data_IF_147867385049
#
_entry.id   IF_147867385049
#
_cell.length_a   1.000
_cell.length_b   1.000
_cell.length_c   1.000
_cell.angle_alpha   90.00
_cell.angle_beta   90.00
_cell.angle_gamma   90.00
#
_symmetry.space_group_name_H-M   'P 1'
#
loop_
_entity.id
_entity.type
_entity.pdbx_description
1 polymer ?
#
# COMPACT_ATOMS: atom_id res chain seq x y z
N UNK A 1 -15.04 7.34 -45.56
CA UNK A 1 -15.21 7.83 -44.40
C UNK A 1 -15.51 6.33 -43.42
N UNK A 2 -16.03 5.34 -44.76
CA UNK A 2 -16.47 3.74 -44.46
C UNK A 2 -14.32 3.33 -44.29
N UNK A 3 -13.40 3.30 -45.24
CA UNK A 3 -12.16 3.09 -44.70
C UNK A 3 -11.67 3.47 -43.37
N UNK A 4 -12.33 4.87 -43.25
CA UNK A 4 -11.49 5.26 -41.84
C UNK A 4 -12.12 4.40 -40.61
N UNK A 5 -13.31 4.48 -40.86
CA UNK A 5 -14.22 3.66 -39.75
C UNK A 5 -13.29 2.01 -39.50
N UNK A 6 -13.19 1.40 -40.51
CA UNK A 6 -12.93 -0.09 -40.43
C UNK A 6 -11.43 0.14 -39.99
N UNK A 7 -10.61 1.29 -40.41
CA UNK A 7 -9.19 1.55 -39.64
C UNK A 7 -9.31 1.77 -37.99
N UNK A 8 -10.31 2.63 -37.46
CA UNK A 8 -10.42 2.81 -36.33
C UNK A 8 -10.81 1.60 -35.55
N UNK A 9 -11.68 0.77 -36.22
CA UNK A 9 -12.38 -0.57 -35.81
C UNK A 9 -11.57 -1.79 -35.57
N UNK A 10 -10.52 -1.70 -36.54
CA UNK A 10 -9.00 -2.70 -36.67
C UNK A 10 -8.05 -2.11 -35.30
N UNK A 11 -8.01 -0.67 -35.46
CA UNK A 11 -6.72 -0.18 -34.61
C UNK A 11 -7.38 -1.07 -32.75
N UNK A 12 -8.74 -0.91 -32.42
CA UNK A 12 -8.96 -1.77 -30.95
C UNK A 12 -7.78 -2.41 -30.93
N UNK A 13 -7.47 -3.21 -31.60
CA UNK A 13 -6.66 -4.80 -31.47
C UNK A 13 -4.65 -4.46 -31.75
N UNK A 14 -4.55 -3.11 -31.30
CA UNK A 14 -2.95 -2.82 -32.12
C UNK A 14 -2.57 -1.70 -31.34
N UNK A 15 -1.02 -1.28 -31.72
CA UNK A 15 -0.62 -0.25 -30.86
C UNK A 15 -0.27 0.81 -31.51
N UNK A 16 -0.33 2.05 -30.90
CA UNK A 16 -0.60 3.91 -30.98
C UNK A 16 0.19 3.79 -32.46
N UNK A 17 1.21 3.41 -32.42
CA UNK A 17 2.08 3.94 -33.44
C UNK A 17 1.92 3.07 -34.70
N UNK A 18 1.11 2.22 -35.13
CA UNK A 18 0.15 1.31 -36.14
C UNK A 18 -0.84 1.94 -36.62
N UNK A 19 -1.35 2.51 -35.73
CA UNK A 19 -2.87 3.05 -35.61
C UNK A 19 -2.72 4.48 -36.08
N UNK A 20 -1.88 5.12 -35.35
CA UNK A 20 -1.38 6.39 -35.87
C UNK A 20 -0.69 6.50 -37.30
N UNK A 21 0.05 5.88 -38.08
CA UNK A 21 0.50 5.67 -39.17
C UNK A 21 -0.43 5.25 -40.33
N UNK A 22 -0.97 4.39 -39.64
CA UNK A 22 -2.23 3.72 -40.76
C UNK A 22 -3.23 5.25 -41.14
N UNK A 23 -3.92 5.98 -40.23
CA UNK A 23 -4.79 7.22 -40.59
C UNK A 23 -3.93 8.63 -40.64
N UNK A 24 -2.19 8.95 -40.51
CA UNK A 24 -2.07 9.28 -41.20
C UNK A 24 -1.65 8.91 -43.03
N UNK A 25 -1.51 7.93 -42.84
CA UNK A 25 -1.17 7.67 -44.55
C UNK A 25 -2.84 7.26 -44.63
N UNK A 26 -3.96 7.45 -44.36
CA UNK A 26 -5.73 7.40 -45.07
C UNK A 26 -5.79 8.86 -45.22
N UNK A 27 -5.49 10.02 -44.13
CA UNK A 27 -6.13 11.22 -44.20
C UNK A 27 -5.27 12.81 -44.25
N UNK A 28 -4.00 12.33 -44.77
CA UNK A 28 -2.77 13.29 -44.98
C UNK A 28 -3.20 13.96 -43.81
N UNK A 29 -3.62 14.13 -42.61
CA UNK A 29 -3.67 14.88 -41.49
C UNK A 29 -2.03 14.50 -40.65
N UNK A 30 -2.01 16.14 -39.86
CA UNK A 30 -0.26 16.01 -39.44
C UNK A 30 -0.59 15.01 -38.15
N UNK A 31 0.55 14.85 -37.80
CA UNK A 31 0.64 14.16 -36.07
C UNK A 31 -0.37 14.42 -35.12
N UNK A 32 -0.17 16.00 -35.11
CA UNK A 32 -0.44 16.70 -33.91
C UNK A 32 -2.51 16.87 -34.19
N UNK A 33 -3.03 17.17 -35.70
CA UNK A 33 -3.81 17.11 -35.69
C UNK A 33 -4.75 15.98 -35.69
N UNK A 34 -4.06 14.50 -35.84
CA UNK A 34 -4.50 13.53 -35.92
C UNK A 34 -4.64 12.97 -33.67
N UNK A 35 -3.28 13.46 -33.29
CA UNK A 35 -3.50 13.27 -31.70
C UNK A 35 -4.87 14.29 -31.46
N UNK A 36 -5.31 15.72 -31.59
CA UNK A 36 -6.42 15.91 -31.39
C UNK A 36 -7.46 15.50 -31.86
N UNK A 37 -7.71 14.79 -32.56
CA UNK A 37 -9.02 14.11 -33.11
C UNK A 37 -9.34 12.67 -32.54
N UNK A 38 -8.20 12.03 -32.17
CA UNK A 38 -7.80 10.67 -31.31
C UNK A 38 -8.96 11.00 -29.57
N UNK A 39 -7.98 12.37 -29.17
CA UNK A 39 -8.35 13.22 -27.91
C UNK A 39 -10.21 12.66 -27.74
N UNK A 40 -10.52 13.89 -28.76
CA UNK A 40 -11.69 13.97 -29.06
C UNK A 40 -12.86 12.79 -28.87
N UNK A 41 -12.67 11.72 -30.18
CA UNK A 41 -12.93 10.38 -29.83
C UNK A 41 -12.85 9.41 -29.10
N UNK A 42 -11.55 9.65 -27.86
CA UNK A 42 -11.89 9.16 -27.05
C UNK A 42 -12.59 9.52 -26.15
N UNK A 43 -12.77 10.85 -25.21
CA UNK A 43 -13.98 11.40 -24.88
C UNK A 43 -15.36 11.30 -25.04
N UNK A 44 -15.60 11.78 -26.17
CA UNK A 44 -17.09 11.43 -26.28
C UNK A 44 -17.42 9.87 -26.32
N UNK A 45 -16.57 8.88 -26.65
CA UNK A 45 -16.68 7.13 -26.54
C UNK A 45 -16.77 7.17 -24.75
N UNK A 46 -15.55 7.65 -24.12
CA UNK A 46 -16.08 7.67 -22.37
C UNK A 46 -17.63 8.32 -21.78
N UNK A 47 -17.55 9.62 -22.60
CA UNK A 47 -19.12 10.00 -22.43
C UNK A 47 -20.24 9.61 -22.66
N UNK A 48 -20.25 8.17 -23.75
CA UNK A 48 -21.23 7.92 -24.23
C UNK A 48 -21.21 6.48 -23.36
N UNK A 49 -20.31 6.04 -22.72
CA UNK A 49 -20.05 4.46 -21.86
C UNK A 49 -20.24 4.70 -20.84
N UNK A 50 -20.45 6.10 -20.55
CA UNK A 50 -21.01 6.51 -18.91
C UNK A 50 -22.01 5.50 -18.13
N UNK A 51 -22.64 5.34 -17.21
CA UNK A 51 -23.77 5.04 -16.75
C UNK A 51 -24.65 6.62 -16.82
N UNK A 52 -25.95 6.63 -17.13
CA UNK A 52 -27.14 7.55 -17.12
C UNK A 52 -26.87 9.05 -16.05
N UNK A 53 -26.88 8.30 -15.11
CA UNK A 53 -26.53 9.16 -14.07
C UNK A 53 -25.30 9.65 -13.45
N UNK A 54 -23.81 9.07 -13.98
CA UNK A 54 -22.54 9.97 -14.17
C UNK A 54 -22.48 11.05 -15.59
N UNK A 55 -23.98 11.03 -16.38
CA UNK A 55 -23.58 12.18 -17.64
C UNK A 55 -24.40 13.71 -17.10
N UNK A 56 -24.54 13.64 -16.33
CA UNK A 56 -26.04 15.05 -15.52
C UNK A 56 -24.05 15.69 -14.67
N UNK A 57 -23.69 14.84 -13.95
CA UNK A 57 -22.58 15.13 -12.75
C UNK A 57 -21.32 15.22 -12.57
N UNK A 58 -21.22 15.05 -14.22
CA UNK A 58 -19.13 14.77 -14.44
C UNK A 58 -18.77 16.26 -14.95
N UNK A 59 -18.02 16.82 -13.94
CA UNK A 59 -17.29 18.45 -14.67
C UNK A 59 -16.19 18.21 -15.18
N UNK A 60 -15.96 18.12 -16.39
CA UNK A 60 -14.42 17.91 -17.39
C UNK A 60 -13.87 18.88 -16.99
N UNK A 61 -12.50 18.65 -16.89
CA UNK A 61 -11.87 19.83 -16.58
C UNK A 61 -10.13 19.32 -17.52
N UNK A 62 -9.44 20.17 -17.94
CA UNK A 62 -8.23 19.97 -18.13
C UNK A 62 -6.95 20.49 -17.67
N UNK A 63 -6.46 19.87 -18.04
CA UNK A 63 -5.43 20.09 -16.80
C UNK A 63 -3.53 20.02 -17.55
N UNK A 64 -2.95 21.15 -17.46
CA UNK A 64 -1.63 21.08 -18.48
C UNK A 64 -0.57 20.78 -17.58
N UNK A 65 -0.85 20.29 -16.09
CA UNK A 65 0.65 19.77 -15.12
C UNK A 65 -0.25 18.66 -14.54
N UNK A 66 0.59 17.93 -13.82
CA UNK A 66 2.17 17.65 -14.69
C UNK A 66 2.24 16.88 -16.00
N UNK A 67 1.03 16.70 -16.31
CA UNK A 67 1.14 16.14 -18.01
C UNK A 67 -0.67 16.85 -18.47
N UNK A 68 -0.40 17.03 -19.80
CA UNK A 68 -2.28 16.82 -20.31
C UNK A 68 -2.82 16.07 -20.21
N UNK A 69 -3.73 15.95 -19.50
CA UNK A 69 -5.03 15.28 -18.93
C UNK A 69 -6.20 15.46 -18.92
N UNK A 70 -7.16 14.87 -18.74
CA UNK A 70 -8.94 14.87 -18.55
C UNK A 70 -9.20 14.99 -16.89
N UNK A 71 -9.35 15.58 -16.15
CA UNK A 71 -9.99 15.76 -15.04
C UNK A 71 -11.13 15.27 -15.19
N UNK A 72 -11.24 14.27 -14.75
CA UNK A 72 -13.71 13.60 -14.96
C UNK A 72 -13.78 13.65 -13.47
N UNK A 73 -14.72 14.61 -12.88
CA UNK A 73 -15.00 14.69 -11.80
C UNK A 73 -16.51 14.06 -11.75
N UNK A 74 -16.66 12.84 -10.67
CA UNK A 74 -17.87 12.01 -10.59
C UNK A 74 -17.92 11.40 -8.98
N UNK A 75 -19.67 11.23 -8.66
CA UNK A 75 -19.63 11.14 -7.88
C UNK A 75 -21.14 10.36 -7.93
N UNK A 76 -21.23 9.64 -6.59
CA UNK A 76 -22.29 8.54 -6.58
C UNK A 76 -22.41 7.01 -6.45
N UNK A 77 -23.17 6.51 -5.47
CA UNK A 77 -23.13 5.14 -5.67
C UNK A 77 -23.03 4.42 -6.73
N UNK A 78 -23.25 5.12 -7.82
CA UNK A 78 -24.35 4.07 -9.39
C UNK A 78 -22.34 4.53 -10.30
N UNK A 79 -21.49 5.08 -9.96
CA UNK A 79 -20.15 5.01 -9.99
C UNK A 79 -19.75 3.80 -10.12
N UNK A 80 -19.83 2.48 -9.64
CA UNK A 80 -19.13 1.63 -8.91
C UNK A 80 -19.43 0.95 -9.91
N UNK A 81 -20.80 0.70 -11.07
CA UNK A 81 -21.05 -0.22 -11.70
C UNK A 81 -20.73 0.25 -13.59
N UNK A 82 -20.17 1.32 -13.30
CA UNK A 82 -19.22 1.83 -14.38
C UNK A 82 -17.80 1.98 -14.12
N UNK A 83 -17.33 1.83 -13.21
CA UNK A 83 -15.61 1.63 -13.56
C UNK A 83 -15.02 0.77 -13.62
N UNK A 84 -16.08 -0.49 -14.28
CA UNK A 84 -15.30 -1.24 -15.17
C UNK A 84 -15.54 -1.03 -16.85
N UNK A 85 -16.27 -0.25 -17.20
CA UNK A 85 -16.38 0.47 -18.40
C UNK A 85 -15.54 1.57 -18.20
N UNK A 86 -15.34 2.50 -17.59
CA UNK A 86 -14.06 3.29 -17.39
C UNK A 86 -12.89 2.44 -17.73
N UNK A 87 -12.09 1.43 -16.72
CA UNK A 87 -10.76 0.45 -16.55
C UNK A 87 -10.75 0.82 -18.25
N UNK A 88 -11.66 0.19 -19.21
CA UNK A 88 -11.44 -0.12 -20.83
C UNK A 88 -11.24 0.55 -21.21
N UNK A 89 -12.02 2.05 -21.02
CA UNK A 89 -12.19 3.51 -21.91
C UNK A 89 -10.68 3.92 -21.86
N UNK A 90 -10.47 4.11 -21.02
CA UNK A 90 -9.04 4.71 -20.08
C UNK A 90 -7.85 3.95 -21.08
N UNK A 91 -8.15 2.20 -21.05
CA UNK A 91 -6.51 1.44 -21.43
C UNK A 91 -6.69 1.75 -22.68
N UNK A 92 -8.08 1.84 -23.23
CA UNK A 92 -8.06 2.34 -24.75
C UNK A 92 -7.68 3.60 -25.05
N UNK A 93 -8.49 4.47 -24.40
CA UNK A 93 -7.66 6.12 -24.31
C UNK A 93 -6.31 5.93 -24.73
N UNK A 94 -5.52 5.38 -23.44
CA UNK A 94 -3.96 5.00 -23.54
C UNK A 94 -3.12 4.71 -24.81
N UNK A 95 -3.55 3.69 -25.11
CA UNK A 95 -3.40 2.73 -26.33
C UNK A 95 -3.41 3.76 -27.57
N UNK A 96 -4.40 4.46 -27.74
CA UNK A 96 -5.28 5.00 -29.03
C UNK A 96 -4.12 6.60 -28.74
N UNK A 97 -3.52 7.05 -27.62
CA UNK A 97 -2.89 8.61 -27.86
C UNK A 97 -1.65 8.50 -27.71
N UNK A 98 -0.89 7.31 -26.84
CA UNK A 98 0.13 7.21 -26.26
C UNK A 98 0.35 8.19 -24.99
N UNK A 99 -0.81 9.05 -24.84
CA UNK A 99 -0.79 9.87 -23.43
C UNK A 99 -2.11 9.12 -22.12
N UNK A 100 -1.35 9.40 -20.78
CA UNK A 100 -1.97 8.78 -19.77
C UNK A 100 -3.59 10.14 -20.10
N UNK A 101 -4.41 9.32 -19.58
CA UNK A 101 -5.64 9.95 -19.24
C UNK A 101 -5.40 9.62 -17.49
N UNK A 102 -5.45 10.68 -17.01
CA UNK A 102 -6.07 11.61 -15.74
C UNK A 102 -6.96 11.33 -15.16
N UNK A 103 -8.03 10.30 -14.77
CA UNK A 103 -9.22 10.35 -14.50
C UNK A 103 -9.34 10.63 -12.75
N UNK A 104 -10.07 11.48 -12.10
CA UNK A 104 -10.30 11.87 -10.74
C UNK A 104 -11.83 11.69 -10.62
N UNK A 105 -11.64 10.31 -9.63
CA UNK A 105 -13.10 10.01 -9.03
C UNK A 105 -13.46 11.08 -7.39
N UNK A 106 -14.38 11.72 -7.72
CA UNK A 106 -15.11 12.56 -6.31
C UNK A 106 -15.18 11.63 -5.48
N UNK A 107 -14.69 11.84 -4.32
CA UNK A 107 -15.07 11.21 -2.78
C UNK A 107 -16.45 11.29 -2.36
N UNK A 108 -17.01 9.99 -2.14
CA UNK A 108 -18.47 10.56 -1.89
C UNK A 108 -18.36 10.90 -0.62
N UNK A 109 -19.41 11.90 0.23
CA UNK A 109 -19.78 12.60 1.08
C UNK A 109 -19.32 11.67 2.28
N UNK A 110 -19.89 10.39 2.12
CA UNK A 110 -19.86 9.81 3.61
C UNK A 110 -17.85 9.21 4.08
N UNK A 111 -17.21 9.33 2.43
CA UNK A 111 -15.73 8.59 2.37
C UNK A 111 -15.01 10.18 2.74
N UNK A 112 -15.16 11.20 2.08
CA UNK A 112 -15.08 12.68 2.42
C UNK A 112 -15.60 13.17 4.31
N UNK A 113 -16.24 12.66 4.91
CA UNK A 113 -16.07 12.75 6.00
C UNK A 113 -15.59 11.91 6.79
N UNK A 114 -15.16 10.46 6.58
CA UNK A 114 -14.42 9.81 7.12
C UNK A 114 -12.80 9.91 7.15
N UNK A 115 -12.46 10.63 5.80
CA UNK A 115 -11.19 10.93 5.94
C UNK A 115 -10.82 12.36 6.48
N UNK A 116 -11.69 13.23 6.58
CA UNK A 116 -12.11 14.16 8.13
C UNK A 116 -11.71 13.85 9.57
N UNK A 117 -12.79 12.40 9.66
CA UNK A 117 -12.20 11.99 11.16
C UNK A 117 -10.97 11.88 11.07
N UNK A 118 -10.15 10.79 10.23
CA UNK A 118 -9.16 10.12 10.29
C UNK A 118 -8.10 11.66 11.47
N UNK A 119 -8.24 12.66 10.48
CA UNK A 119 -7.56 13.95 10.81
C UNK A 119 -7.74 14.36 12.36
N UNK A 120 -8.63 14.08 12.66
CA UNK A 120 -8.69 13.91 14.39
C UNK A 120 -8.03 13.04 15.19
N UNK A 121 -7.56 12.38 15.09
CA UNK A 121 -6.59 11.10 15.58
C UNK A 121 -7.86 10.34 16.50
N UNK A 122 -9.27 10.31 15.98
CA UNK A 122 -10.02 9.61 17.20
C UNK A 122 -9.64 8.31 16.77
N UNK A 123 -9.36 7.51 17.81
CA UNK A 123 -9.92 5.97 18.28
C UNK A 123 -11.31 5.37 17.53
N UNK A 124 -11.73 4.50 16.69
CA UNK A 124 -13.29 4.25 16.80
C UNK A 124 -13.48 3.53 18.75
N UNK A 125 -14.66 4.27 18.86
CA UNK A 125 -15.93 3.81 19.46
C UNK A 125 -16.36 2.56 18.87
N UNK A 126 -15.42 1.28 19.65
CA UNK A 126 -15.49 -0.22 19.67
C UNK A 126 -16.93 -0.40 20.49
N UNK A 127 -18.18 -0.85 20.84
CA UNK A 127 -18.94 -1.81 21.04
C UNK A 127 -18.39 -3.18 21.64
N UNK A 128 -18.15 -3.55 23.07
CA UNK A 128 -17.90 -4.76 23.58
C UNK A 128 -19.19 -5.94 22.54
N UNK A 129 -20.47 -5.34 22.80
CA UNK A 129 -21.20 -6.30 22.49
C UNK A 129 -21.94 -6.23 21.04
N UNK A 130 -20.85 -5.25 19.86
CA UNK A 130 -21.33 -5.42 18.82
C UNK A 130 -20.27 -6.96 18.08
N UNK A 131 -21.36 -7.39 16.79
CA UNK A 131 -21.46 -8.44 15.96
C UNK A 131 -19.82 -8.18 15.78
N UNK A 132 -18.37 -8.93 16.01
CA UNK A 132 -17.28 -8.75 14.95
C UNK A 132 -17.36 -7.98 13.90
N UNK A 133 -17.56 -8.58 12.95
CA UNK A 133 -18.07 -8.21 11.60
C UNK A 133 -18.48 -6.69 11.37
N UNK A 134 -18.93 -5.91 12.39
CA UNK A 134 -19.35 -4.01 12.53
C UNK A 134 -17.83 -3.77 13.27
N UNK A 135 -17.33 -4.34 13.99
CA UNK A 135 -16.35 -4.06 14.62
C UNK A 135 -15.42 -4.04 13.37
N UNK A 136 -15.07 -5.20 12.75
CA UNK A 136 -14.20 -5.20 11.75
C UNK A 136 -14.20 -4.15 10.70
N UNK A 137 -15.59 -3.79 10.34
CA UNK A 137 -16.06 -2.62 9.13
C UNK A 137 -16.17 -1.63 9.94
N UNK A 138 -15.80 -1.22 11.19
CA UNK A 138 -15.33 -0.40 11.63
C UNK A 138 -13.29 0.30 12.00
N UNK A 139 -12.92 -1.09 12.17
CA UNK A 139 -11.85 -0.60 12.08
C UNK A 139 -10.90 -0.55 10.89
N UNK A 140 -11.54 -1.08 9.61
CA UNK A 140 -11.49 -1.06 7.96
C UNK A 140 -11.48 0.66 7.55
N UNK A 141 -12.54 1.06 8.14
CA UNK A 141 -12.79 2.07 7.71
C UNK A 141 -12.04 3.10 8.41
N UNK A 142 -11.44 3.12 9.46
CA UNK A 142 -10.44 3.83 10.57
C UNK A 142 -9.13 3.60 9.37
N UNK A 143 -9.22 2.13 9.17
CA UNK A 143 -7.47 2.49 8.11
C UNK A 143 -8.22 2.97 6.70
N UNK A 144 -8.66 2.70 6.15
CA UNK A 144 -8.91 3.58 5.40
C UNK A 144 -9.17 5.03 5.22
N UNK A 145 -9.98 5.57 6.09
CA UNK A 145 -9.32 7.04 6.55
C UNK A 145 -8.39 7.27 6.52
N UNK A 146 -7.27 6.79 7.11
CA UNK A 146 -5.36 7.45 7.24
C UNK A 146 -5.74 7.06 5.98
N UNK A 147 -5.69 6.35 4.98
CA UNK A 147 -4.98 5.78 3.66
C UNK A 147 -5.50 7.33 2.75
N UNK A 148 -7.15 7.32 2.32
CA UNK A 148 -7.28 8.58 2.49
C UNK A 148 -7.05 10.25 2.58
N UNK A 149 -6.76 10.68 3.62
CA UNK A 149 -6.33 11.63 4.03
C UNK A 149 -5.06 11.77 3.48
N UNK A 150 -3.86 10.31 4.03
CA UNK A 150 -2.64 10.98 3.41
C UNK A 150 -2.20 11.03 1.66
N UNK A 151 -3.41 10.35 1.30
CA UNK A 151 -3.46 10.01 -0.33
C UNK A 151 -3.57 12.02 -0.81
N UNK A 152 -4.69 12.05 -0.43
CA UNK A 152 -4.76 13.58 -0.66
C UNK A 152 -3.82 14.71 -0.05
N UNK A 153 -2.77 14.24 0.69
CA UNK A 153 -1.71 15.09 1.10
C UNK A 153 -0.52 14.92 0.18
N UNK A 154 -0.54 13.73 -0.03
CA UNK A 154 0.47 13.62 -1.26
C UNK A 154 0.66 13.88 -2.47
N UNK A 155 -0.83 14.13 -3.02
CA UNK A 155 -1.50 14.84 -4.55
C UNK A 155 -0.87 16.08 -4.09
N UNK A 156 -1.03 17.07 -2.86
CA UNK A 156 -0.67 18.43 -3.04
C UNK A 156 0.56 18.71 -2.43
N UNK A 157 1.66 18.10 -1.83
CA UNK A 157 2.97 18.53 -1.50
C UNK A 157 3.72 17.73 -1.68
N UNK A 158 3.41 16.51 -2.20
CA UNK A 158 4.91 15.41 -2.21
C UNK A 158 5.62 15.12 -1.32
N UNK A 159 4.95 15.06 -0.09
CA UNK A 159 5.78 15.03 1.21
C UNK A 159 5.98 13.41 1.37
N UNK A 160 7.12 13.02 1.39
CA UNK A 160 7.62 12.32 1.95
C UNK A 160 7.38 10.93 3.06
N UNK A 161 7.14 11.98 4.02
CA UNK A 161 6.24 11.18 5.05
C UNK A 161 4.61 10.91 4.92
N UNK A 162 3.73 11.52 3.83
CA UNK A 162 2.62 10.97 3.47
C UNK A 162 2.83 9.83 2.55
N UNK A 163 4.08 9.55 1.63
CA UNK A 163 4.21 8.00 1.12
C UNK A 163 4.18 6.98 2.50
N UNK A 164 5.31 7.30 3.47
CA UNK A 164 5.31 6.25 4.94
C UNK A 164 4.15 6.15 5.40
N UNK A 165 3.42 7.07 5.49
CA UNK A 165 1.86 6.80 6.20
C UNK A 165 0.93 6.30 5.36
N UNK A 166 1.08 6.43 3.97
CA UNK A 166 0.43 5.41 2.99
C UNK A 166 0.83 3.82 3.35
N UNK A 167 1.74 3.24 3.08
CA UNK A 167 2.47 2.39 3.33
C UNK A 167 1.83 1.80 4.58
N UNK A 168 2.33 2.51 5.81
CA UNK A 168 1.40 2.38 6.81
C UNK A 168 -0.03 1.52 7.13
N UNK A 169 -0.25 2.59 6.54
CA UNK A 169 -2.25 2.44 6.41
C UNK A 169 -2.51 1.39 5.38
N UNK A 170 -1.88 1.41 4.31
CA UNK A 170 -1.65 -0.45 3.90
C UNK A 170 -1.69 -1.82 4.23
N UNK A 171 -0.78 -1.42 5.04
CA UNK A 171 0.16 -2.40 5.41
C UNK A 171 -1.00 -2.73 7.04
N UNK A 172 -1.70 -1.91 7.04
CA UNK A 172 -2.77 -2.33 8.60
C UNK A 172 -3.92 -2.38 8.06
N UNK A 173 -4.58 -2.01 7.08
CA UNK A 173 -5.62 -2.82 5.95
C UNK A 173 -5.46 -3.88 5.58
N UNK A 174 -4.55 -4.62 5.20
CA UNK A 174 -3.97 -5.98 5.06
C UNK A 174 -3.96 -6.67 6.46
N UNK A 175 -3.65 -5.98 7.25
CA UNK A 175 -3.51 -6.73 8.32
C UNK A 175 -4.71 -7.26 8.71
N UNK A 176 -5.39 -5.84 9.21
CA UNK A 176 -7.21 -6.02 9.52
C UNK A 176 -8.07 -6.66 8.52
N UNK A 177 -8.03 -6.87 7.41
CA UNK A 177 -8.11 -8.10 6.71
C UNK A 177 -8.10 -9.20 6.69
N UNK A 178 -7.07 -9.58 6.79
CA UNK A 178 -6.65 -10.97 7.57
C UNK A 178 -6.80 -11.51 8.78
N UNK A 179 -6.89 -10.41 9.94
CA UNK A 179 -7.43 -11.01 10.97
C UNK A 179 -8.90 -11.34 10.96
N UNK A 180 -9.86 -10.86 10.14
CA UNK A 180 -11.13 -10.79 10.25
C UNK A 180 -11.72 -11.59 9.13
N UNK A 181 -10.99 -12.29 8.45
CA UNK A 181 -11.27 -12.76 7.43
C UNK A 181 -12.37 -13.61 7.65
N UNK A 182 -12.69 -14.73 8.66
CA UNK A 182 -13.40 -15.02 8.73
C UNK A 182 -15.03 -14.36 9.35
N UNK A 183 -14.82 -13.08 9.73
CA UNK A 183 -16.07 -12.26 10.05
C UNK A 183 -16.19 -11.19 8.47
N UNK A 184 -15.66 -11.55 7.48
CA UNK A 184 -16.08 -10.70 6.51
C UNK A 184 -16.43 -11.84 5.17
N UNK A 185 -16.90 -11.61 4.48
CA UNK A 185 -17.10 -12.34 2.81
C UNK A 185 -15.75 -12.41 1.97
N UNK A 186 -15.20 -13.29 1.85
CA UNK A 186 -14.08 -13.82 1.28
C UNK A 186 -14.17 -13.53 0.25
N UNK A 187 -14.48 -13.71 -0.54
CA UNK A 187 -15.34 -13.48 -1.80
C UNK A 187 -15.43 -12.29 -2.39
N UNK A 188 -15.92 -11.55 -1.48
CA UNK A 188 -16.60 -10.41 -1.67
C UNK A 188 -14.63 -9.17 -1.56
N UNK A 189 -13.78 -9.71 -0.35
CA UNK A 189 -12.74 -9.54 -0.25
C UNK A 189 -11.49 -9.49 -1.33
N UNK A 190 -11.59 -10.79 -1.83
CA UNK A 190 -10.51 -11.21 -3.03
C UNK A 190 -10.18 -9.96 -3.56
N UNK A 191 -10.89 -9.02 -4.12
CA UNK A 191 -10.46 -8.14 -4.93
C UNK A 191 -9.77 -7.14 -4.45
N UNK A 192 -10.13 -6.92 -3.16
CA UNK A 192 -9.32 -5.66 -2.35
C UNK A 192 -8.41 -6.46 -1.63
N UNK A 193 -8.09 -7.23 -1.18
CA UNK A 193 -6.85 -7.63 -0.74
C UNK A 193 -5.82 -8.09 -2.42
N UNK A 194 -6.19 -8.13 -3.48
CA UNK A 194 -5.04 -7.86 -4.57
C UNK A 194 -4.65 -6.60 -4.32
N UNK A 195 -5.93 -5.49 -4.89
CA UNK A 195 -5.28 -3.89 -4.36
C UNK A 195 -4.61 -3.79 -3.65
N UNK A 196 -4.93 -3.99 -2.25
CA UNK A 196 -4.08 -3.77 -1.24
C UNK A 196 -2.35 -4.72 -1.68
N UNK A 197 -2.40 -5.29 -2.13
CA UNK A 197 -1.41 -6.20 -2.03
C UNK A 197 -0.48 -5.46 -3.15
N UNK A 198 -1.04 -4.82 -4.02
CA UNK A 198 -0.35 -3.78 -5.39
C UNK A 198 -0.20 -2.66 -4.54
N UNK A 199 -1.08 -1.80 -4.02
CA UNK A 199 -0.69 -0.65 -2.99
C UNK A 199 0.41 -0.91 -2.40
N UNK A 200 0.36 -2.02 -1.63
CA UNK A 200 1.97 -2.19 -0.75
C UNK A 200 2.80 -2.37 -1.21
N UNK A 201 3.07 -2.79 -2.17
CA UNK A 201 4.46 -3.25 -3.42
C UNK A 201 4.96 -2.07 -3.26
N UNK A 202 3.83 -0.91 -4.03
CA UNK A 202 4.12 0.46 -4.88
C UNK A 202 4.71 1.18 -3.59
N UNK A 203 3.98 1.47 -2.24
CA UNK A 203 4.62 2.20 -1.22
C UNK A 203 5.51 1.65 -0.64
N UNK A 204 5.74 0.14 -0.89
CA UNK A 204 7.05 -0.47 0.18
C UNK A 204 8.12 -0.17 -0.74
N UNK A 205 8.64 -0.29 -1.82
CA UNK A 205 9.38 -0.10 -2.70
C UNK A 205 10.31 1.31 -2.13
N UNK A 206 9.57 2.56 -2.39
CA UNK A 206 9.64 3.82 -1.83
C UNK A 206 10.41 4.12 -0.75
N UNK A 207 9.39 3.08 0.64
CA UNK A 207 9.85 3.15 1.65
C UNK A 207 11.31 2.24 1.78
N UNK A 208 11.44 1.03 1.34
CA UNK A 208 12.30 0.25 1.16
C UNK A 208 13.81 1.12 0.33
N UNK A 209 13.65 2.13 -0.51
CA UNK A 209 14.73 3.02 -0.97
C UNK A 209 14.87 4.25 0.37
N UNK A 210 14.09 4.77 0.86
CA UNK A 210 13.94 5.88 2.04
C UNK A 210 14.98 4.84 2.96
N UNK A 211 14.98 4.12 3.56
CA UNK A 211 15.28 3.45 4.66
C UNK A 211 16.97 3.03 4.37
N UNK A 212 17.19 2.64 3.26
CA UNK A 212 18.55 2.29 2.54
C UNK A 212 19.69 3.63 2.14
N UNK A 213 18.98 4.53 1.78
CA UNK A 213 19.51 5.90 1.81
C UNK A 213 19.73 6.58 3.19
N UNK A 214 19.11 6.31 3.76
CA UNK A 214 19.22 6.99 5.40
C UNK A 214 20.42 6.05 5.44
N UNK A 215 20.32 4.78 6.03
CA UNK A 215 20.86 4.14 6.53
C UNK A 215 22.56 4.09 5.47
N UNK A 216 22.43 4.41 4.34
CA UNK A 216 23.92 4.55 3.85
C UNK A 216 24.48 5.68 3.87
N UNK A 217 23.84 7.08 3.91
CA UNK A 217 24.39 8.22 3.84
C UNK A 217 24.55 8.55 5.38
N UNK A 218 24.04 7.86 6.85
CA UNK A 218 24.44 7.92 7.80
C UNK A 218 26.01 7.11 8.29
N UNK A 219 25.85 5.87 7.59
CA UNK A 219 27.59 5.29 7.34
C UNK A 219 28.81 6.17 6.27
N UNK A 220 28.10 7.35 5.37
CA UNK A 220 28.57 7.69 4.60
C UNK A 220 29.67 8.37 5.14
N UNK A 221 28.95 9.62 6.24
CA UNK A 221 29.19 10.51 7.14
C UNK A 221 30.25 10.30 7.96
N UNK A 222 30.10 8.85 8.55
CA UNK A 222 30.77 8.34 9.44
C UNK A 222 32.86 7.78 9.09
N UNK A 223 32.66 7.80 7.50
CA UNK A 223 33.86 7.00 6.97
C UNK A 223 35.10 8.42 6.57
N UNK A 224 36.45 8.40 6.72
CA UNK A 224 36.95 9.39 6.42
C UNK A 224 37.09 9.59 4.37
N UNK A 225 37.64 11.22 3.94
CA UNK A 225 37.20 10.90 2.69
C UNK A 225 37.31 10.38 1.60
N UNK A 226 38.75 9.72 1.84
CA UNK A 226 39.06 8.57 0.46
C UNK A 226 37.55 7.40 0.40
N UNK A 227 37.33 7.07 1.51
CA UNK A 227 36.11 6.02 1.55
C UNK A 227 34.85 6.73 1.26
N UNK A 228 34.60 7.54 1.46
CA UNK A 228 33.72 8.44 1.18
C UNK A 228 33.32 8.32 -0.53
N UNK A 229 34.01 9.07 -1.21
CA UNK A 229 34.26 8.98 -2.78
C UNK A 229 34.37 7.83 -3.40
N UNK A 230 34.08 6.53 -2.98
CA UNK A 230 33.65 5.28 -3.42
C UNK A 230 31.81 5.16 -3.32
N UNK A 231 31.65 5.64 -2.24
CA UNK A 231 30.06 5.33 -2.29
C UNK A 231 28.94 6.54 -2.49
N UNK A 232 29.77 7.63 -3.31
CA UNK A 232 29.13 8.94 -4.07
C UNK A 232 28.48 8.60 -5.23
N UNK A 233 28.78 6.99 -5.94
CA UNK A 233 28.31 6.93 -7.32
C UNK A 233 26.68 6.01 -6.59
N UNK A 234 26.83 5.11 -5.45
CA UNK A 234 25.74 4.10 -4.94
C UNK A 234 25.39 5.33 -4.39
N UNK A 235 25.12 6.45 -3.84
CA UNK A 235 23.97 6.80 -3.42
C UNK A 235 23.51 7.65 -4.32
N UNK A 236 24.23 8.24 -5.64
CA UNK A 236 23.38 8.65 -6.58
C UNK A 236 22.37 8.17 -7.41
N UNK A 237 22.74 6.70 -7.15
CA UNK A 237 22.09 5.19 -8.05
C UNK A 237 21.13 5.12 -7.18
N UNK A 238 21.04 5.16 -5.76
CA UNK A 238 19.76 5.37 -5.52
C UNK A 238 19.03 6.25 -4.99
N UNK A 239 19.60 7.18 -5.05
CA UNK A 239 18.64 9.01 -5.22
C UNK A 239 18.04 8.92 -6.55
N UNK A 240 18.67 8.39 -7.55
CA UNK A 240 17.48 8.28 -8.73
C UNK A 240 16.84 7.04 -8.73
N UNK A 241 16.76 6.28 -8.25
CA UNK A 241 16.07 5.11 -8.32
C UNK A 241 14.65 5.21 -7.28
N UNK A 242 14.70 5.94 -5.88
CA UNK A 242 13.93 7.22 -5.50
C UNK A 242 13.41 7.88 -5.38
N UNK A 243 13.80 8.55 -6.74
CA UNK A 243 12.85 9.33 -7.56
C UNK A 243 11.91 8.47 -8.21
N UNK A 244 12.60 7.56 -8.95
CA UNK A 244 11.83 7.27 -10.39
C UNK A 244 10.34 6.10 -9.35
N UNK A 245 10.75 6.04 -7.95
CA UNK A 245 10.10 4.72 -7.11
C UNK A 245 8.79 6.44 -7.03
N UNK A 246 9.10 7.45 -6.45
CA UNK A 246 8.42 8.39 -6.22
C UNK A 246 6.95 8.86 -6.96
N UNK A 247 7.85 8.92 -8.32
CA UNK A 247 7.12 9.36 -9.50
C UNK A 247 6.24 7.96 -9.82
N UNK A 248 6.37 6.77 -9.58
CA UNK A 248 5.52 5.51 -9.80
C UNK A 248 4.73 5.28 -8.45
N UNK A 249 4.61 5.67 -7.65
CA UNK A 249 3.78 5.83 -6.46
C UNK A 249 2.72 6.93 -6.52
N UNK A 250 2.95 8.23 -7.10
CA UNK A 250 2.22 9.33 -7.78
C UNK A 250 1.37 9.18 -8.38
N UNK A 251 1.84 8.47 -9.64
CA UNK A 251 1.13 7.91 -11.27
C UNK A 251 0.27 6.50 -10.50
N UNK A 252 0.87 5.45 -9.87
CA UNK A 252 -0.60 4.50 -8.64
C UNK A 252 -1.72 5.52 -8.14
N UNK A 253 -1.26 6.27 -7.52
CA UNK A 253 -2.48 7.46 -6.88
C UNK A 253 -3.34 8.06 -7.63
N UNK A 254 -2.75 8.43 -8.79
CA UNK A 254 -3.96 9.01 -9.94
C UNK A 254 -3.87 7.85 -10.71
N UNK A 255 -3.69 6.80 -10.58
CA UNK A 255 -4.20 5.46 -11.30
C UNK A 255 -5.13 5.15 -11.13
N UNK A 256 -6.67 5.06 -12.17
CA UNK A 256 -7.78 4.43 -12.18
C UNK A 256 -8.03 3.55 -11.02
N UNK A 257 -6.60 2.19 -11.27
CA UNK A 257 -7.06 0.98 -10.25
C UNK A 257 -7.05 1.26 -8.97
N UNK A 258 -6.26 2.55 -8.00
CA UNK A 258 -6.29 2.72 -6.99
C UNK A 258 -7.44 3.51 -6.43
N UNK A 259 -8.37 4.38 -7.45
CA UNK A 259 -9.14 5.09 -7.13
C UNK A 259 -10.35 4.37 -7.16
N UNK A 260 -10.58 3.18 -8.06
CA UNK A 260 -11.81 2.59 -8.05
C UNK A 260 -11.68 1.44 -6.95
N UNK A 261 -10.01 0.86 -6.46
CA UNK A 261 -10.16 -0.13 -5.22
C UNK A 261 -10.87 1.07 -3.58
N UNK A 262 -10.83 2.45 -3.84
CA UNK A 262 -10.86 3.81 -2.87
C UNK A 262 -12.18 3.39 -2.26
N UNK A 263 -12.90 3.83 -3.81
CA UNK A 263 -14.45 3.75 -3.91
C UNK A 263 -15.27 2.37 -3.71
N UNK A 264 -14.78 1.37 -4.39
CA UNK A 264 -15.18 0.33 -4.09
C UNK A 264 -15.10 -0.40 -2.78
N UNK A 265 -13.99 -0.32 -2.17
CA UNK A 265 -13.77 -0.82 -1.15
C UNK A 265 -14.87 0.04 0.20
N UNK A 266 -14.63 1.33 -0.22
CA UNK A 266 -14.80 2.47 0.69
C UNK A 266 -16.69 2.05 0.64
N UNK A 267 -17.25 1.91 -0.53
CA UNK A 267 -18.68 1.89 -0.16
C UNK A 267 -18.89 -0.01 0.22
N UNK A 268 -18.44 -0.96 0.30
CA UNK A 268 -18.37 -2.30 0.67
C UNK A 268 -18.69 -2.30 2.14
N UNK A 269 -17.55 -1.18 2.74
CA UNK A 269 -17.70 -1.26 4.01
C UNK A 269 -18.28 -0.05 4.26
N UNK A 270 -19.11 0.69 4.52
CA UNK A 270 -20.25 1.77 4.72
C UNK A 270 -21.51 1.17 3.95
N UNK A 271 -21.45 -0.14 3.69
CA UNK A 271 -23.45 -1.14 4.04
C UNK A 271 -22.73 -1.65 4.67
N UNK A 272 -24.16 -1.73 5.31
CA UNK A 272 -24.61 -2.55 6.48
C UNK A 272 -24.13 -4.02 6.71
N UNK A 273 -23.75 -4.74 7.73
CA UNK A 273 -23.51 -6.05 7.85
C UNK A 273 -24.36 -6.97 6.85
N UNK A 274 -24.60 -8.42 6.20
CA UNK A 274 -26.05 -8.88 6.13
C UNK A 274 -26.58 -8.87 7.37
N UNK A 275 -27.74 -9.12 7.39
CA UNK A 275 -28.76 -8.55 8.36
C UNK A 275 -28.51 -9.71 9.08
N UNK A 276 -28.94 -9.63 10.73
CA UNK A 276 -29.30 -10.98 11.43
C UNK A 276 -29.90 -11.98 10.91
N UNK A 277 -30.86 -11.89 10.05
CA UNK A 277 -31.32 -13.15 9.59
C UNK A 277 -30.92 -14.31 8.83
N UNK A 278 -28.95 -13.96 8.54
CA UNK A 278 -27.91 -14.69 8.43
C UNK A 278 -27.18 -15.33 8.71
N UNK A 279 -27.00 -14.62 10.45
CA UNK A 279 -26.31 -15.30 11.96
C UNK A 279 -27.22 -15.28 13.12
N UNK A 280 -28.11 -16.72 13.25
CA UNK A 280 -28.85 -16.29 14.37
C UNK A 280 -28.67 -16.10 15.84
N UNK A 281 -26.82 -16.27 15.72
CA UNK A 281 -25.98 -16.10 16.88
C UNK A 281 -25.00 -15.64 16.51
N UNK A 282 -24.79 -14.60 16.10
CA UNK A 282 -23.05 -13.54 15.81
C UNK A 282 -22.51 -13.58 16.91
N UNK A 283 -20.70 -14.06 16.64
CA UNK A 283 -19.77 -13.65 17.59
C UNK A 283 -19.34 -12.73 18.50
N UNK A 284 -19.25 -11.62 18.83
CA UNK A 284 -19.46 -10.75 19.32
C UNK A 284 -17.96 -10.32 19.85
N UNK A 285 -17.57 -8.87 19.44
CA UNK A 285 -16.29 -8.46 19.60
C UNK A 285 -15.56 -8.44 20.80
N UNK A 286 -16.12 -9.08 22.09
CA UNK A 286 -15.40 -9.18 23.11
C UNK A 286 -15.24 -10.58 23.55
N UNK A 287 -15.65 -11.52 22.63
CA UNK A 287 -15.77 -13.04 22.66
C UNK A 287 -14.25 -13.05 21.44
N UNK A 288 -14.60 -12.56 20.35
CA UNK A 288 -13.93 -13.03 19.31
C UNK A 288 -12.47 -12.23 19.73
N UNK A 289 -12.61 -11.60 20.04
CA UNK A 289 -11.37 -10.47 20.66
C UNK A 289 -9.56 -11.18 21.18
N UNK A 290 -10.25 -12.03 22.49
CA UNK A 290 -9.62 -13.14 22.89
C UNK A 290 -9.07 -14.04 22.07
N UNK A 291 -9.66 -14.73 21.46
CA UNK A 291 -9.82 -15.48 20.40
C UNK A 291 -8.57 -15.48 19.21
N UNK A 292 -8.94 -14.63 18.44
CA UNK A 292 -8.12 -13.62 17.40
C UNK A 292 -6.42 -12.85 18.15
N UNK A 293 -6.65 -12.62 18.95
CA UNK A 293 -5.36 -12.09 19.14
C UNK A 293 -4.64 -13.54 20.38
N UNK A 294 -5.16 -14.56 21.26
CA UNK A 294 -4.14 -15.63 21.22
C UNK A 294 -3.92 -16.67 19.79
N UNK A 295 -4.64 -16.45 18.86
CA UNK A 295 -4.38 -17.25 17.92
C UNK A 295 -3.21 -16.39 17.37
N UNK A 296 -2.57 -14.87 17.06
CA UNK A 296 -1.81 -14.33 16.65
C UNK A 296 -0.42 -14.77 17.42
N UNK A 297 -0.81 -14.85 19.16
CA UNK A 297 -0.17 -14.97 19.93
C UNK A 297 1.04 -16.45 19.72
N UNK A 298 0.07 -17.38 19.28
CA UNK A 298 0.27 -19.16 18.80
C UNK A 298 1.56 -19.45 17.84
N UNK A 299 1.08 -18.24 16.86
CA UNK A 299 1.54 -18.15 15.16
C UNK A 299 3.39 -17.78 16.11
N UNK A 300 3.54 -16.96 17.15
CA UNK A 300 4.55 -16.00 17.46
C UNK A 300 5.22 -16.83 18.47
N UNK A 301 4.89 -17.93 19.14
CA UNK A 301 4.67 -18.76 19.89
C UNK A 301 5.48 -20.48 19.53
N UNK A 302 4.61 -20.76 18.31
CA UNK A 302 5.50 -21.66 17.62
C UNK A 302 6.85 -21.41 17.36
N UNK A 303 7.45 -20.42 16.72
CA UNK A 303 8.85 -20.51 16.45
C UNK A 303 9.66 -20.41 18.11
N UNK A 304 9.38 -20.17 18.79
CA UNK A 304 9.89 -20.03 20.39
C UNK A 304 10.85 -21.82 20.69
N UNK A 305 10.68 -23.25 20.17
CA UNK A 305 11.02 -23.77 20.64
C UNK A 305 12.44 -24.44 19.56
N UNK A 306 12.73 -23.52 18.25
CA UNK A 306 13.30 -23.97 17.14
C UNK A 306 14.49 -22.19 17.23
N UNK A 307 14.20 -21.58 18.05
CA UNK A 307 14.44 -19.77 18.20
C UNK A 307 16.35 -20.03 18.00
N UNK A 308 16.81 -20.86 19.01
CA UNK A 308 18.39 -20.53 19.22
C UNK A 308 18.80 -20.94 17.20
N UNK A 309 18.41 -21.83 16.90
CA UNK A 309 18.70 -22.10 15.30
C UNK A 309 17.42 -21.93 14.16
N UNK A 310 17.28 -20.47 14.35
CA UNK A 310 16.34 -19.85 13.21
C UNK A 310 17.19 -19.29 12.10
N UNK A 311 16.89 -19.74 11.05
CA UNK A 311 17.25 -18.90 9.86
C UNK A 311 16.86 -17.52 9.39
N UNK A 312 17.78 -16.64 8.91
CA UNK A 312 17.17 -15.49 8.33
C UNK A 312 15.72 -15.33 7.71
N UNK A 313 15.25 -16.33 7.06
CA UNK A 313 13.82 -16.60 7.03
C UNK A 313 13.10 -16.75 7.59
N UNK A 314 13.29 -17.89 8.74
CA UNK A 314 12.39 -17.76 10.11
C UNK A 314 12.54 -16.69 10.99
N UNK A 315 13.20 -15.90 11.09
CA UNK A 315 13.08 -14.41 11.73
C UNK A 315 12.58 -13.68 11.15
N UNK A 316 12.45 -13.70 9.27
CA UNK A 316 11.36 -12.44 8.66
C UNK A 316 10.09 -13.15 8.42
N UNK A 317 10.04 -14.14 8.85
CA UNK A 317 8.40 -14.64 9.14
C UNK A 317 7.78 -14.29 10.74
N UNK A 318 8.89 -14.53 11.38
CA UNK A 318 8.85 -13.95 12.55
C UNK A 318 8.44 -12.83 13.19
N UNK A 319 9.10 -11.87 12.55
CA UNK A 319 8.98 -10.64 12.29
C UNK A 319 7.36 -10.03 11.90
N UNK A 320 7.05 -10.74 10.67
CA UNK A 320 5.71 -10.86 9.81
C UNK A 320 4.44 -10.92 11.24
N UNK A 321 5.15 -12.05 11.94
CA UNK A 321 3.63 -12.56 13.02
C UNK A 321 3.86 -11.77 14.52
N UNK A 322 4.84 -11.35 14.67
CA UNK A 322 4.86 -9.96 15.63
C UNK A 322 4.09 -9.06 15.54
N UNK A 323 4.41 -8.18 13.91
CA UNK A 323 3.28 -7.13 13.76
C UNK A 323 1.95 -7.72 13.52
N UNK A 324 1.70 -9.20 12.86
CA UNK A 324 0.35 -9.40 13.17
C UNK A 324 -0.31 -8.99 14.85
N UNK A 325 0.37 -9.99 15.73
CA UNK A 325 0.28 -9.61 17.07
C UNK A 325 -0.43 -8.51 17.69
N UNK A 326 0.89 -7.55 17.33
CA UNK A 326 1.04 -5.70 17.72
C UNK A 326 -0.06 -5.10 17.07
N UNK A 327 -0.94 -5.74 16.04
CA UNK A 327 -2.00 -5.17 15.03
C UNK A 327 -3.07 -5.70 15.63
N UNK A 328 -3.27 -6.69 15.69
CA UNK A 328 -4.34 -7.88 16.94
C UNK A 328 -4.62 -6.46 18.09
N UNK A 329 -3.86 -6.64 18.22
CA UNK A 329 -3.78 -5.78 19.75
C UNK A 329 -4.05 -3.91 19.79
N UNK A 330 -3.68 -3.30 19.00
CA UNK A 330 -4.07 -1.74 18.49
C UNK A 330 -5.13 -1.95 17.98
N UNK A 331 -5.67 -2.94 17.40
CA UNK A 331 -6.94 -2.96 16.80
C UNK A 331 -8.22 -3.07 17.66
N UNK A 332 -8.16 -3.92 18.41
CA UNK A 332 -9.11 -4.05 19.51
C UNK A 332 -8.54 -2.89 21.10
N UNK A 333 -7.83 -2.15 21.20
CA UNK A 333 -7.41 -1.53 21.89
C UNK A 333 -8.30 -0.87 22.97
N UNK A 334 -9.74 -0.43 22.21
CA UNK A 334 -10.52 0.12 23.01
C UNK A 334 -11.32 -1.27 23.89
N UNK A 335 -11.62 -2.11 23.65
CA UNK A 335 -11.82 -3.01 24.06
C UNK A 335 -10.70 -3.95 25.37
N UNK A 336 -9.44 -3.68 25.28
CA UNK A 336 -8.53 -4.16 26.17
C UNK A 336 -7.90 -3.29 27.42
N UNK A 337 -7.55 -3.53 28.89
CA UNK A 337 -7.12 -3.17 29.92
C UNK A 337 -5.95 -2.54 30.04
N UNK A 338 -5.75 -1.58 30.68
CA UNK A 338 -4.58 -0.95 30.90
C UNK A 338 -3.25 -1.56 30.44
N UNK A 339 -2.82 -2.52 31.14
CA UNK A 339 -1.39 -3.65 30.65
C UNK A 339 -1.09 -3.86 29.37
N UNK A 340 -2.16 -3.28 28.30
CA UNK A 340 -1.81 -3.36 27.02
C UNK A 340 -0.89 -2.05 26.89
N UNK A 341 -0.48 -1.30 26.99
CA UNK A 341 1.01 -0.47 27.23
C UNK A 341 2.10 -1.06 27.57
N UNK A 342 2.17 -1.83 28.44
CA UNK A 342 3.53 -2.55 28.63
C UNK A 342 3.73 -3.36 27.99
N UNK A 343 2.66 -4.39 27.39
CA UNK A 343 2.65 -5.16 26.05
C UNK A 343 2.86 -4.98 24.98
N UNK A 344 2.27 -3.67 24.64
CA UNK A 344 2.56 -2.91 23.12
C UNK A 344 4.30 -2.33 23.16
N UNK A 345 4.48 -2.09 24.55
CA UNK A 345 6.55 -1.69 24.82
C UNK A 345 7.31 -2.86 24.15
N UNK A 346 7.07 -3.91 24.89
CA UNK A 346 7.23 -5.00 25.19
C UNK A 346 7.81 -5.40 23.69
N UNK A 347 6.37 -5.61 22.89
CA UNK A 347 6.44 -5.86 21.19
C UNK A 347 7.26 -5.17 20.61
N UNK A 348 6.95 -3.83 20.68
CA UNK A 348 7.80 -2.77 19.95
C UNK A 348 9.39 -2.89 20.33
N UNK A 349 10.18 -3.26 21.33
CA UNK A 349 11.66 -3.55 21.40
C UNK A 349 11.86 -4.62 20.84
N UNK A 350 11.47 -5.86 20.43
CA UNK A 350 11.11 -7.17 20.05
C UNK A 350 11.42 -6.97 18.18
N UNK A 351 10.46 -6.00 17.93
CA UNK A 351 10.19 -5.58 16.31
C UNK A 351 10.96 -4.60 16.31
N UNK A 352 12.06 -3.83 16.97
CA UNK A 352 13.16 -3.09 16.91
C UNK A 352 13.96 -3.93 16.32
N UNK A 353 14.65 -4.59 17.02
CA UNK A 353 15.68 -5.85 16.44
C UNK A 353 15.34 -6.26 15.59
N UNK A 354 14.40 -7.09 15.18
CA UNK A 354 13.74 -8.10 13.94
C UNK A 354 14.17 -6.88 13.00
N UNK A 355 13.53 -5.78 13.57
CA UNK A 355 13.57 -4.63 12.28
C UNK A 355 14.92 -4.21 11.60
N UNK A 356 15.20 -3.86 12.63
CA UNK A 356 17.08 -4.12 11.94
C UNK A 356 17.85 -4.97 11.38
N UNK A 357 17.44 -6.22 11.42
CA UNK A 357 18.34 -7.23 11.18
C UNK A 357 17.77 -7.28 9.92
N UNK A 358 16.03 -7.27 9.51
CA UNK A 358 15.70 -7.24 8.24
C UNK A 358 15.94 -6.35 7.39
N UNK A 359 16.33 -5.28 8.11
CA UNK A 359 16.84 -3.61 6.68
C UNK A 359 18.46 -4.28 6.36
N UNK A 360 19.14 -5.14 7.25
CA UNK A 360 20.09 -5.20 6.91
C UNK A 360 20.30 -6.38 6.09
N UNK A 361 19.41 -6.95 5.88
CA UNK A 361 19.14 -7.92 4.97
C UNK A 361 18.94 -7.53 3.46
N UNK A 362 18.47 -6.92 3.65
CA UNK A 362 17.35 -5.96 2.60
C UNK A 362 18.67 -5.26 1.92
N UNK A 363 18.85 -4.41 2.65
CA UNK A 363 20.23 -2.92 2.16
C UNK A 363 21.25 -4.10 1.39
N UNK A 364 21.58 -5.47 2.01
CA UNK A 364 22.84 -6.29 1.02
C UNK A 364 22.49 -6.22 -0.01
N UNK A 365 21.10 -7.17 -0.32
CA UNK A 365 20.47 -7.59 -1.35
C UNK A 365 19.75 -6.60 -2.31
N UNK A 366 19.72 -5.29 -2.05
CA UNK A 366 19.46 -4.04 -2.90
C UNK A 366 20.72 -3.73 -2.95
N UNK A 367 21.72 -3.44 -2.49
CA UNK A 367 23.64 -3.04 -3.09
C UNK A 367 23.77 -4.01 -4.00
N UNK A 368 24.31 -5.33 -3.48
CA UNK A 368 24.19 -6.41 -4.23
C UNK A 368 23.49 -6.42 -6.02
N UNK A 369 22.79 -6.29 -6.12
CA UNK A 369 22.10 -6.08 -7.12
C UNK A 369 22.00 -4.44 -7.79
N UNK A 370 22.18 -3.69 -7.35
CA UNK A 370 23.00 -2.43 -7.35
C UNK A 370 24.12 -2.70 -8.44
N UNK A 371 25.20 -3.14 -7.83
CA UNK A 371 26.16 -3.84 -8.37
C UNK A 371 26.47 -4.93 -9.67
N UNK A 372 25.24 -5.50 -9.91
CA UNK A 372 25.50 -6.52 -11.18
C UNK A 372 24.25 -5.70 -11.97
N UNK A 373 23.38 -4.90 -11.85
CA UNK A 373 22.72 -3.96 -12.62
C UNK A 373 23.42 -2.86 -13.31
N UNK A 374 24.16 -2.09 -12.49
CA UNK A 374 24.96 -1.09 -13.04
C UNK A 374 26.50 -1.57 -13.02
N UNK A 375 27.16 -1.55 -14.54
CA UNK A 375 28.75 -1.98 -14.13
C UNK A 375 29.50 -0.58 -14.00
N UNK A 376 28.84 0.93 -14.16
CA UNK A 376 29.72 1.96 -13.48
C UNK A 376 30.01 1.63 -11.92
N UNK A 377 29.30 1.08 -11.01
CA UNK A 377 29.38 0.74 -9.85
C UNK A 377 30.49 0.11 -10.10
N UNK A 378 30.95 -1.24 -10.32
CA UNK A 378 31.75 -1.80 -10.61
C UNK A 378 33.83 -1.51 -9.77
N UNK A 379 33.21 -0.40 -10.54
CA UNK A 379 34.74 0.20 -10.61
C UNK A 379 34.95 1.01 -9.13
N UNK A 380 34.19 0.96 -8.18
CA UNK A 380 34.03 1.27 -6.84
C UNK A 380 33.94 0.23 -6.00
N UNK A 381 33.90 -1.15 -6.45
CA UNK A 381 32.94 -2.58 -6.04
C UNK A 381 33.68 -2.36 -4.60
N UNK A 382 35.52 -2.18 -4.45
CA UNK A 382 36.11 -2.12 -3.03
C UNK A 382 35.06 -1.55 -1.28
N UNK A 383 34.48 -0.36 -2.04
CA UNK A 383 33.98 0.71 -1.10
C UNK A 383 32.80 -0.30 -0.76
N UNK A 384 32.00 0.03 -1.76
CA UNK A 384 30.37 -0.95 -1.81
C UNK A 384 30.53 -2.44 -0.92
N UNK A 385 31.58 -2.90 -1.30
CA UNK A 385 31.46 -4.09 -0.65
C UNK A 385 32.39 -4.14 0.78
N UNK A 386 32.94 -3.03 0.90
CA UNK A 386 33.08 -2.89 2.36
C UNK A 386 31.93 -2.58 3.43
N UNK A 387 30.70 -1.52 2.47
CA UNK A 387 29.12 -1.36 3.09
C UNK A 387 28.56 -2.55 3.39
N UNK A 388 28.84 -3.22 2.38
CA UNK A 388 27.61 -4.90 2.43
C UNK A 388 28.36 -5.56 3.48
N UNK A 389 29.78 -5.61 3.65
CA UNK A 389 30.44 -6.36 5.09
C UNK A 389 30.21 -6.13 6.25
N UNK A 390 29.71 -4.80 6.78
CA UNK A 390 29.35 -4.13 7.51
C UNK A 390 27.81 -4.41 7.57
N UNK A 391 27.11 -4.15 7.18
CA UNK A 391 25.75 -4.51 7.34
C UNK A 391 25.39 -6.07 7.04
N UNK A 392 26.06 -6.98 6.43
CA UNK A 392 26.50 -8.28 6.93
C UNK A 392 26.61 -8.92 8.23
N UNK A 393 27.51 -7.91 8.76
CA UNK A 393 28.29 -7.95 10.16
C UNK A 393 27.10 -7.44 11.16
N UNK A 394 26.31 -6.86 10.90
CA UNK A 394 25.39 -6.04 11.54
C UNK A 394 24.20 -7.43 12.06
N UNK A 395 24.16 -7.61 10.49
CA UNK A 395 22.70 -8.43 10.51
C UNK A 395 22.99 -9.87 11.24
N UNK A 396 24.44 -10.63 11.14
CA UNK A 396 24.53 -11.75 12.40
C UNK A 396 24.96 -11.43 13.19
N UNK A 397 25.46 -10.20 14.42
CA UNK A 397 25.53 -10.03 15.31
C UNK A 397 23.94 -9.78 15.66
N UNK A 398 23.08 -9.20 15.21
CA UNK A 398 21.42 -8.90 15.36
C UNK A 398 20.92 -10.18 15.46
N UNK A 399 21.05 -11.32 14.56
CA UNK A 399 21.07 -12.56 14.46
C UNK A 399 20.94 -13.44 15.74
N UNK A 400 22.54 -13.70 15.83
CA UNK A 400 22.92 -14.29 17.31
C UNK A 400 22.19 -13.50 18.70
N UNK A 401 21.95 -12.52 18.92
CA UNK A 401 21.56 -11.61 19.78
C UNK A 401 19.95 -11.89 20.07
N UNK A 402 19.65 -12.56 18.74
CA UNK A 402 17.76 -12.01 19.10
C UNK A 402 17.22 -13.22 20.10
N UNK A 403 17.56 -14.89 20.06
CA UNK A 403 17.34 -15.29 20.81
C UNK A 403 16.88 -15.01 22.69
N UNK A 404 18.14 -14.43 22.95
CA UNK A 404 17.92 -13.71 24.27
C UNK A 404 17.28 -12.48 24.43
N UNK A 405 17.09 -11.67 23.84
CA UNK A 405 16.14 -10.68 23.68
C UNK A 405 14.74 -10.61 23.87
N UNK A 406 14.71 -11.74 22.97
CA UNK A 406 12.67 -12.68 22.93
C UNK A 406 13.08 -13.20 24.10
N UNK A 407 14.06 -13.94 25.04
CA UNK A 407 13.70 -15.07 26.16
C UNK A 407 13.45 -13.47 26.79
N UNK A 408 13.82 -12.71 27.21
CA UNK A 408 14.19 -11.31 28.21
C UNK A 408 12.85 -10.39 28.09
N UNK A 409 12.31 -10.42 26.83
CA UNK A 409 11.20 -9.06 26.90
C UNK A 409 9.91 -10.16 26.62
N UNK A 410 9.22 -11.41 25.76
CA UNK A 410 8.45 -11.85 25.72
C UNK A 410 8.05 -13.06 26.36
N UNK A 411 8.88 -14.02 26.34
CA UNK A 411 9.20 -15.75 26.71
C UNK A 411 9.25 -15.64 28.06
N UNK A 412 8.58 -14.49 28.98
CA UNK A 412 8.84 -14.18 30.55
C UNK A 412 7.15 -14.48 31.03
N UNK A 413 7.12 -14.88 32.16
CA UNK A 413 6.06 -15.08 32.71
C UNK A 413 5.19 -13.68 32.95
N UNK A 414 6.07 -12.95 33.14
CA UNK A 414 5.14 -11.46 33.16
C UNK A 414 4.76 -10.87 32.23
N UNK A 415 5.41 -10.88 30.72
CA UNK A 415 4.57 -10.68 29.41
C UNK A 415 3.18 -11.38 29.36
N UNK A 416 3.14 -12.67 30.06
CA UNK A 416 2.00 -13.94 29.87
C UNK A 416 1.01 -13.18 30.61
N UNK A 417 1.13 -12.99 31.98
CA UNK A 417 0.23 -12.44 32.85
C UNK A 417 -0.13 -11.06 32.40
N UNK A 418 0.94 -10.03 32.07
CA UNK A 418 0.16 -8.38 31.72
C UNK A 418 -0.79 -8.67 30.41
N UNK A 419 -0.41 -9.78 29.75
CA UNK A 419 -1.61 -10.06 28.06
C UNK A 419 -2.19 -10.61 28.60
N UNK A 420 -2.43 -11.31 29.74
CA UNK A 420 -4.16 -12.00 30.13
C UNK A 420 -4.79 -10.99 30.63
N UNK A 421 -4.28 -10.16 31.34
CA UNK A 421 -4.50 -9.47 32.43
C UNK A 421 -4.99 -8.36 31.18
N UNK A 422 -4.67 -8.05 30.37
CA UNK A 422 -5.20 -7.05 29.45
C UNK A 422 -6.44 -7.73 28.26
N UNK A 423 -6.18 -8.65 28.16
CA UNK A 423 -6.96 -9.21 27.34
C UNK A 423 -8.55 -9.45 28.20
N UNK A 424 -8.98 -9.78 29.62
CA UNK A 424 -9.52 -10.44 30.44
C UNK A 424 -9.99 -9.46 30.97
N UNK A 425 -9.48 -8.35 30.89
CA UNK A 425 -10.43 -6.71 31.54
C UNK A 425 -11.37 -6.29 30.63
N UNK A 426 -12.69 -6.97 31.17
CA UNK A 426 -14.28 -5.88 30.65
C UNK A 426 -14.09 -5.25 31.42
#
# INVERSE_FOLDING_TARGET
MQRNVAALVRAQRGSFGKVQRRLQALTGTTAAQLTEQLWLAALLRIAARLPAACRTSAAMHLTDEPAPGVVLEFGGAQLLAGVAALRREIKFFTACTGQALQLSLRLPPALRALARAARKGLEPELLPNAPVSETARLILRQQLASLLHHSQNLARREDAEDVHQLRVSTRRLRAASALFAGSLDASAMKPFARALRTAGRVFGHVRDLDVLLEKLCSHHAQLPAPQQSGLDSLIAYFQHQQTAARVTALQYLHGIDHQAFVLEFGAFLMQPPPSASTWPHPVLACDAAPQLIYGRLAEVRAFLPHLQNASLSDLHDLRIDFKKLRYALDFFRPLLGAELKTVISALKQIQDVLGDLNDADVACAMVRRALDDDPGLQSQYWDINAYITVRETERTALQAAFPAVCAGQFATAAFQQQLASAVAAR
#
